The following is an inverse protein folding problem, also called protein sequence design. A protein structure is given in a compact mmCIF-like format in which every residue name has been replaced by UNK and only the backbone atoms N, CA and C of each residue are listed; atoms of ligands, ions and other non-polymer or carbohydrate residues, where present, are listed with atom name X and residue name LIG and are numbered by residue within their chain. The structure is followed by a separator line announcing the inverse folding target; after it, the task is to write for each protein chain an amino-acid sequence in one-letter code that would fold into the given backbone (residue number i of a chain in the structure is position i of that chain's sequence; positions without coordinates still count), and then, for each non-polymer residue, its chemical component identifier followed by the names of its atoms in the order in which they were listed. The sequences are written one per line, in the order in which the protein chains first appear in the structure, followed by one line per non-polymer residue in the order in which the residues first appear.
data_IF_537907497137
#
_entry.id   IF_537907497137
#
_cell.length_a   1.000
_cell.length_b   1.000
_cell.length_c   1.000
_cell.angle_alpha   90.00
_cell.angle_beta   90.00
_cell.angle_gamma   90.00
#
_symmetry.space_group_name_H-M   'P 1'
#
loop_
_entity.id
_entity.type
_entity.pdbx_description
1 polymer ?
#
# COMPACT_ATOMS: atom_id res chain seq x y z
N UNK A 1 9.65 -4.85 27.06
CA UNK A 1 8.66 -4.84 26.18
C UNK A 1 8.66 -5.81 25.64
N UNK A 2 7.50 -7.25 25.20
CA UNK A 2 7.45 -7.82 23.94
C UNK A 2 7.53 -7.00 22.73
N UNK A 3 7.93 -8.01 21.82
CA UNK A 3 8.28 -7.58 20.34
C UNK A 3 6.73 -7.22 19.69
N UNK A 4 6.05 -6.49 19.11
CA UNK A 4 4.95 -6.13 18.17
C UNK A 4 5.27 -7.68 16.97
N UNK A 5 4.30 -8.35 17.16
CA UNK A 5 4.31 -9.07 16.02
C UNK A 5 4.62 -8.84 14.67
N UNK A 6 5.16 -9.44 13.58
CA UNK A 6 6.09 -9.10 12.47
C UNK A 6 5.22 -9.49 11.59
N UNK A 7 4.38 -8.95 10.31
CA UNK A 7 3.50 -8.98 9.14
C UNK A 7 3.54 -9.89 9.13
N UNK A 8 4.38 -11.02 8.64
CA UNK A 8 4.60 -12.36 8.94
C UNK A 8 4.34 -13.34 9.61
N UNK A 9 3.98 -12.84 10.77
CA UNK A 9 3.20 -13.80 11.75
C UNK A 9 1.65 -13.47 12.05
N UNK A 10 1.76 -11.78 11.64
CA UNK A 10 -0.14 -11.66 11.18
C UNK A 10 -0.44 -12.39 9.98
N UNK A 11 -0.12 -12.43 8.97
CA UNK A 11 -0.32 -12.97 7.52
C UNK A 11 -0.30 -14.35 7.80
N UNK A 12 0.60 -15.26 8.49
CA UNK A 12 -0.02 -16.02 8.85
C UNK A 12 -1.36 -16.59 9.66
N UNK A 13 -1.45 -16.30 10.49
CA UNK A 13 -2.57 -16.31 11.50
C UNK A 13 -3.80 -16.31 10.88
N UNK A 14 -3.61 -15.10 9.77
CA UNK A 14 -5.10 -14.76 9.01
C UNK A 14 -5.05 -16.22 8.06
N UNK A 15 -4.00 -17.14 7.13
CA UNK A 15 -3.98 -17.48 6.32
C UNK A 15 -4.11 -18.62 7.17
N UNK A 16 -3.76 -19.01 8.30
CA UNK A 16 -4.27 -20.27 9.45
C UNK A 16 -5.73 -20.24 9.27
N UNK A 17 -6.22 -19.17 9.74
CA UNK A 17 -7.74 -18.66 10.14
C UNK A 17 -8.76 -18.85 8.88
N UNK A 18 -8.43 -18.20 7.68
CA UNK A 18 -9.11 -18.53 6.41
C UNK A 18 -9.28 -20.32 6.09
N UNK A 19 -8.13 -21.04 5.94
CA UNK A 19 -7.91 -21.95 5.39
C UNK A 19 -8.69 -22.82 6.61
N UNK A 20 -8.56 -22.72 7.84
CA UNK A 20 -9.14 -23.67 9.08
C UNK A 20 -11.05 -23.42 8.84
N UNK A 21 -11.16 -22.29 8.87
CA UNK A 21 -12.50 -21.73 8.76
C UNK A 21 -13.08 -22.54 6.79
N UNK A 22 -12.60 -23.05 6.34
CA UNK A 22 -12.63 -23.58 5.03
C UNK A 22 -12.82 -25.33 5.65
N UNK A 23 -11.53 -25.13 5.97
CA UNK A 23 -11.58 -27.13 6.04
C UNK A 23 -12.49 -27.41 7.19
N UNK A 24 -13.12 -26.97 8.15
CA UNK A 24 -13.82 -27.20 8.99
C UNK A 24 -15.63 -26.92 8.52
N UNK A 25 -15.26 -25.84 7.30
CA UNK A 25 -17.29 -26.06 6.88
C UNK A 25 -17.26 -27.26 5.76
N UNK A 26 -15.89 -27.43 5.07
CA UNK A 26 -16.08 -28.79 4.20
C UNK A 26 -16.05 -29.77 5.42
N UNK A 27 -15.48 -29.93 5.99
CA UNK A 27 -15.94 -31.32 7.23
C UNK A 27 -17.44 -31.23 7.86
N UNK A 28 -18.02 -30.22 8.19
CA UNK A 28 -18.87 -30.06 8.61
C UNK A 28 -20.22 -30.74 7.48
N UNK A 29 -20.36 -30.22 6.12
CA UNK A 29 -21.43 -30.64 5.15
C UNK A 29 -20.90 -32.09 4.57
N UNK A 30 -19.25 -32.38 5.00
CA UNK A 30 -19.26 -34.12 4.79
C UNK A 30 -19.76 -35.04 5.68
N UNK A 31 -19.67 -34.10 6.78
CA UNK A 31 -20.59 -35.15 8.10
C UNK A 31 -21.63 -34.80 8.25
N UNK A 32 -22.91 -34.23 7.74
CA UNK A 32 -24.35 -33.95 7.18
C UNK A 32 -24.02 -34.89 6.21
N UNK A 33 -23.87 -34.78 5.38
CA UNK A 33 -24.29 -35.70 3.83
C UNK A 33 -23.30 -37.06 3.58
N UNK A 34 -22.27 -37.45 4.13
CA UNK A 34 -21.41 -38.76 4.08
C UNK A 34 -20.49 -38.65 2.40
N UNK A 35 -21.29 -37.87 1.92
CA UNK A 35 -20.25 -37.18 0.71
C UNK A 35 -20.85 -35.73 0.04
N UNK A 36 -19.66 -35.37 -0.31
CA UNK A 36 -19.66 -33.89 -0.86
C UNK A 36 -19.62 -34.14 -2.59
N UNK A 37 -20.76 -33.32 -3.29
CA UNK A 37 -20.99 -33.59 -5.14
C UNK A 37 -20.44 -32.02 -5.01
N UNK A 38 -20.32 -31.78 -6.42
CA UNK A 38 -20.08 -30.34 -7.11
C UNK A 38 -20.99 -29.18 -6.86
N UNK A 39 -22.11 -29.69 -6.86
CA UNK A 39 -22.97 -28.55 -6.32
C UNK A 39 -23.91 -28.15 -4.87
N UNK A 40 -22.77 -28.93 -4.04
CA UNK A 40 -22.49 -29.09 -2.49
C UNK A 40 -21.28 -27.94 -3.01
N UNK A 41 -20.23 -27.88 -3.17
CA UNK A 41 -19.29 -27.11 -3.35
C UNK A 41 -19.68 -25.79 -3.87
N UNK A 42 -20.31 -25.79 -4.83
CA UNK A 42 -21.12 -24.31 -5.39
C UNK A 42 -22.14 -24.12 -4.13
N UNK A 43 -22.50 -24.29 -3.79
CA UNK A 43 -23.39 -23.57 -2.29
C UNK A 43 -22.57 -23.86 -1.37
N UNK A 44 -21.70 -24.25 -1.00
CA UNK A 44 -20.78 -24.18 0.10
C UNK A 44 -19.94 -22.01 -0.89
N UNK A 45 -19.49 -22.17 -1.47
CA UNK A 45 -19.26 -20.89 -2.21
C UNK A 45 -19.83 -19.86 -2.16
N UNK A 46 -21.29 -20.31 -2.15
CA UNK A 46 -22.07 -19.17 -2.04
C UNK A 46 -22.77 -18.60 -0.77
N UNK A 47 -22.46 -19.48 0.36
CA UNK A 47 -22.14 -18.96 1.59
C UNK A 47 -21.03 -18.11 2.01
N UNK A 48 -19.84 -19.37 1.51
CA UNK A 48 -18.47 -17.86 2.08
C UNK A 48 -18.31 -16.68 1.29
N UNK A 49 -19.11 -16.39 0.36
CA UNK A 49 -19.28 -15.02 -0.30
C UNK A 49 -20.25 -14.49 0.33
N UNK A 50 -20.87 -14.83 1.47
CA UNK A 50 -21.61 -14.00 2.62
C UNK A 50 -21.08 -14.01 3.63
N UNK A 51 -20.01 -14.60 4.07
CA UNK A 51 -18.65 -14.28 4.82
C UNK A 51 -17.57 -13.61 4.52
N UNK A 52 -17.33 -13.15 3.64
CA UNK A 52 -16.48 -12.74 2.85
C UNK A 52 -16.22 -10.71 3.47
N UNK A 53 -17.35 -10.56 3.43
CA UNK A 53 -17.68 -9.24 4.45
C UNK A 53 -16.60 -9.50 6.05
N UNK A 54 -17.20 -10.13 6.72
CA UNK A 54 -16.92 -10.47 8.02
C UNK A 54 -15.20 -10.93 8.49
N UNK A 55 -14.70 -11.77 7.20
CA UNK A 55 -13.42 -11.25 7.01
C UNK A 55 -12.03 -10.86 6.39
N UNK A 56 -13.17 -9.79 5.91
CA UNK A 56 -12.78 -8.86 5.38
C UNK A 56 -12.31 -7.87 6.65
N UNK A 57 -13.58 -7.75 7.63
CA UNK A 57 -13.13 -7.03 8.27
C UNK A 57 -12.44 -7.17 9.35
N UNK A 58 -12.16 -8.83 9.75
CA UNK A 58 -10.92 -9.07 10.20
C UNK A 58 -9.27 -8.94 9.51
N UNK A 59 -9.70 -8.78 8.09
CA UNK A 59 -8.13 -8.46 7.43
C UNK A 59 -8.04 -7.17 7.92
N UNK A 60 -8.93 -6.30 7.77
CA UNK A 60 -8.84 -4.73 8.00
C UNK A 60 -8.23 -4.76 9.12
N UNK A 61 -9.21 -4.77 10.04
CA UNK A 61 -8.40 -5.20 11.84
C UNK A 61 -6.75 -5.20 12.05
N UNK A 62 -6.56 -6.47 11.87
CA UNK A 62 -5.53 -6.89 11.52
C UNK A 62 -4.20 -6.05 10.53
N UNK A 63 -4.88 -5.58 9.79
CA UNK A 63 -3.79 -4.55 8.91
C UNK A 63 -3.85 -3.19 9.78
N UNK A 64 -5.13 -2.88 10.26
CA UNK A 64 -5.03 -1.83 11.19
C UNK A 64 -4.42 -1.77 12.50
N UNK A 65 -4.13 -3.06 12.81
CA UNK A 65 -3.35 -3.18 14.28
C UNK A 65 -1.83 -3.19 14.02
N UNK A 66 -1.43 -3.56 12.50
CA UNK A 66 -0.04 -3.60 11.89
C UNK A 66 -0.12 -2.04 12.18
N UNK A 67 -0.46 -0.93 11.41
CA UNK A 67 -0.70 0.07 11.22
C UNK A 67 -0.55 0.96 12.07
N UNK A 68 -1.21 0.73 13.61
CA UNK A 68 -1.57 1.30 14.62
C UNK A 68 -0.12 0.67 15.17
N UNK A 69 0.48 -0.41 15.16
CA UNK A 69 1.92 -0.55 15.95
C UNK A 69 2.87 -0.21 15.18
N UNK A 70 2.26 0.49 13.94
CA UNK A 70 3.44 1.20 13.56
C UNK A 70 3.28 2.79 13.48
N UNK A 71 2.49 3.09 13.57
CA UNK A 71 1.88 4.27 14.26
C UNK A 71 2.15 5.27 15.08
N UNK A 72 1.59 4.16 16.28
CA UNK A 72 1.42 4.65 17.93
C UNK A 72 2.84 5.37 18.32
N UNK A 73 3.74 5.32 17.64
CA UNK A 73 4.90 6.20 17.72
C UNK A 73 5.25 7.35 17.17
N UNK A 74 4.95 8.30 17.70
CA UNK A 74 4.90 10.01 17.19
C UNK A 74 6.16 10.04 15.98
N UNK A 75 6.21 11.04 15.61
CA UNK A 75 6.86 12.00 14.35
C UNK A 75 8.25 11.61 14.20
N UNK A 76 8.88 11.25 16.02
CA UNK A 76 10.19 10.52 16.29
C UNK A 76 10.65 9.03 15.24
N UNK A 77 9.61 8.72 14.95
CA UNK A 77 9.45 6.77 14.43
C UNK A 77 9.39 7.07 12.98
N UNK A 78 9.62 8.45 11.86
CA UNK A 78 10.36 8.19 10.61
C UNK A 78 11.47 7.93 10.36
N UNK A 79 12.19 7.03 11.52
CA UNK A 79 13.70 6.89 11.59
C UNK A 79 13.28 5.11 11.40
N UNK A 80 12.47 4.64 11.39
CA UNK A 80 12.54 3.03 11.84
C UNK A 80 11.78 2.28 10.73
N UNK A 81 11.07 3.15 9.63
CA UNK A 81 10.27 3.00 8.41
C UNK A 81 11.14 3.40 6.92
N UNK A 82 12.21 3.11 6.98
CA UNK A 82 12.90 3.92 5.81
C UNK A 82 11.76 3.50 4.34
N UNK A 83 11.60 2.82 4.08
CA UNK A 83 10.34 2.61 2.97
C UNK A 83 9.37 3.56 2.49
N UNK A 84 8.69 3.66 3.89
CA UNK A 84 7.72 4.40 3.94
C UNK A 84 8.39 5.91 3.34
N UNK A 85 9.25 6.47 3.98
CA UNK A 85 9.53 7.78 4.03
C UNK A 85 10.34 8.04 2.54
N UNK A 86 10.79 6.95 1.82
CA UNK A 86 11.21 6.40 0.08
C UNK A 86 10.01 7.00 -0.61
N UNK A 87 8.88 5.99 -0.32
CA UNK A 87 7.11 6.08 -1.20
C UNK A 87 6.81 7.89 -0.71
N UNK A 88 6.46 7.78 0.65
CA UNK A 88 6.16 9.27 0.64
C UNK A 88 6.77 10.53 0.04
N UNK A 89 7.76 10.70 -0.04
CA UNK A 89 9.32 11.44 -0.98
C UNK A 89 8.52 11.66 -2.32
N UNK A 90 7.55 11.07 -2.77
CA UNK A 90 6.81 10.69 -4.26
C UNK A 90 6.00 11.71 -4.61
N UNK A 91 4.89 12.33 -3.74
CA UNK A 91 3.86 12.85 -3.22
C UNK A 91 4.30 14.28 -2.27
N UNK A 92 5.24 14.19 -1.61
CA UNK A 92 5.49 15.04 -0.13
C UNK A 92 5.51 16.28 -0.81
N UNK A 93 5.64 16.96 -2.14
CA UNK A 93 5.43 18.70 -2.38
C UNK A 93 3.50 18.91 -2.41
N UNK A 94 3.00 17.71 -2.17
CA UNK A 94 1.34 18.04 -2.42
C UNK A 94 0.84 18.70 -0.90
N UNK A 95 1.74 18.23 0.10
CA UNK A 95 1.20 18.67 1.14
C UNK A 95 1.42 20.41 1.55
N UNK A 96 2.33 20.85 0.77
CA UNK A 96 3.52 21.98 1.19
C UNK A 96 2.96 22.88 0.11
N UNK A 97 2.06 22.87 -1.11
CA UNK A 97 2.33 23.85 -2.29
C UNK A 97 0.25 24.81 -1.73
N UNK A 98 1.49 25.99 -1.41
CA UNK A 98 0.42 27.16 -1.12
C UNK A 98 -0.61 27.67 -2.32
N UNK A 99 -0.08 27.38 -3.72
CA UNK A 99 -0.71 27.95 -4.76
C UNK A 99 -1.74 26.78 -5.12
N UNK A 100 -1.94 25.59 -5.06
CA UNK A 100 -3.15 24.62 -5.32
C UNK A 100 -4.62 24.90 -4.64
N UNK A 101 -5.57 24.87 -5.16
CA UNK A 101 -6.85 24.86 -4.70
C UNK A 101 -6.93 24.09 -3.45
N UNK A 102 -7.71 24.32 -2.64
CA UNK A 102 -7.67 23.83 -1.32
C UNK A 102 -8.21 22.37 -1.62
N UNK A 103 -8.76 22.25 -3.19
CA UNK A 103 -9.64 20.97 -3.25
C UNK A 103 -8.51 20.05 -4.09
N UNK A 104 -7.32 20.31 -4.32
CA UNK A 104 -6.35 19.58 -5.03
C UNK A 104 -5.36 19.50 -4.02
N UNK A 105 -5.32 19.44 -2.91
CA UNK A 105 -3.91 20.19 -1.69
C UNK A 105 -4.48 18.27 -1.39
N UNK A 106 -3.32 17.55 -0.54
CA UNK A 106 -3.27 16.44 0.07
C UNK A 106 -3.17 16.57 1.60
N UNK A 107 -3.52 16.17 2.77
CA UNK A 107 -3.58 16.38 3.90
C UNK A 107 -2.60 15.36 4.32
N UNK A 108 -1.54 15.33 5.62
CA UNK A 108 -0.38 14.32 6.12
C UNK A 108 -1.58 13.42 6.81
N UNK A 109 -2.89 13.86 7.39
CA UNK A 109 -4.17 12.95 8.10
C UNK A 109 -4.33 11.61 6.70
N UNK A 110 -4.14 11.29 5.61
CA UNK A 110 -3.95 10.50 4.90
C UNK A 110 -3.24 9.40 5.15
N UNK A 111 -2.14 9.52 5.97
CA UNK A 111 -1.33 8.62 5.48
C UNK A 111 -1.58 7.17 6.18
N UNK A 112 -1.90 7.55 7.67
CA UNK A 112 -2.68 6.07 7.79
C UNK A 112 -3.80 4.85 7.13
N UNK A 113 -4.62 5.62 6.19
CA UNK A 113 -5.56 5.37 5.41
C UNK A 113 -4.06 4.63 4.03
N UNK A 114 -3.03 5.55 3.69
CA UNK A 114 -2.62 5.02 2.25
C UNK A 114 -2.07 3.88 2.91
N UNK A 115 -1.22 4.06 4.17
CA UNK A 115 -0.48 2.63 4.53
C UNK A 115 -1.22 1.44 4.59
N UNK A 116 -2.21 1.90 5.11
CA UNK A 116 -2.93 0.53 5.27
C UNK A 116 -3.47 0.18 3.16
N UNK A 117 -3.88 1.39 2.56
CA UNK A 117 -3.94 0.64 1.26
C UNK A 117 -2.53 -0.05 0.37
N UNK A 118 -1.36 0.79 0.78
CA UNK A 118 0.00 0.35 0.36
C UNK A 118 0.27 -1.41 1.00
N UNK A 119 -0.10 -1.32 2.32
CA UNK A 119 -0.43 -3.16 2.28
C UNK A 119 -1.16 -4.16 1.80
N UNK A 120 -2.84 -3.22 1.58
CA UNK A 120 -3.83 -4.31 1.02
C UNK A 120 -3.22 -4.54 -0.69
N UNK A 121 -2.35 -3.46 -1.27
CA UNK A 121 -1.98 -3.45 -2.44
C UNK A 121 -0.91 -4.43 -2.88
N UNK A 122 0.23 -4.12 -2.00
CA UNK A 122 1.59 -5.05 -2.18
C UNK A 122 1.46 -6.36 -1.32
N UNK A 123 0.67 -6.21 -0.60
CA UNK A 123 0.72 -7.33 0.47
C UNK A 123 1.88 -7.36 1.82
N UNK A 124 1.59 -8.01 3.19
CA UNK A 124 1.95 -7.11 4.15
C UNK A 124 3.95 -7.66 3.78
N UNK A 125 4.26 -9.10 3.37
CA UNK A 125 5.20 -9.56 3.49
C UNK A 125 5.80 -8.99 2.54
N UNK A 126 5.46 -8.38 1.37
CA UNK A 126 6.13 -7.77 0.35
C UNK A 126 6.47 -6.42 0.87
N UNK A 127 5.57 -5.58 1.47
CA UNK A 127 6.03 -4.37 2.81
C UNK A 127 6.82 -4.48 3.42
N UNK A 128 7.08 -5.72 3.96
CA UNK A 128 8.30 -5.60 5.37
C UNK A 128 9.04 -5.87 4.72
N UNK A 129 9.52 -6.82 3.36
CA UNK A 129 10.66 -6.79 2.35
C UNK A 129 11.23 -5.83 1.92
N UNK A 130 10.22 -4.76 1.43
CA UNK A 130 10.82 -3.41 1.22
C UNK A 130 11.30 -2.88 2.35
N UNK A 131 10.79 -3.04 3.64
CA UNK A 131 11.62 -1.86 4.70
C UNK A 131 13.00 -2.78 5.30
N UNK A 132 12.97 -4.23 4.48
CA UNK A 132 14.12 -4.67 4.68
C UNK A 132 15.26 -4.46 3.93
N UNK A 133 14.86 -3.80 3.04
CA UNK A 133 15.79 -3.49 1.99
C UNK A 133 15.97 -1.99 1.99
N UNK A 134 15.65 -1.39 2.12
CA UNK A 134 14.99 -0.08 2.36
C UNK A 134 16.27 0.27 3.45
N UNK A 135 16.36 -0.41 4.87
CA UNK A 135 17.22 -0.53 6.01
C UNK A 135 18.31 -0.97 5.69
N UNK A 136 18.78 -2.06 4.69
CA UNK A 136 20.06 -2.20 4.59
C UNK A 136 20.61 -1.71 3.37
N UNK A 137 19.85 -0.14 2.86
CA UNK A 137 20.27 0.66 2.02
C UNK A 137 20.83 1.71 2.74
N UNK A 138 19.97 2.38 3.85
CA UNK A 138 20.18 3.04 4.98
C UNK A 138 21.11 3.07 5.93
N UNK A 139 21.27 1.89 6.53
CA UNK A 139 22.28 0.96 6.95
C UNK A 139 23.88 1.48 5.89
N UNK A 140 23.60 1.18 5.35
CA UNK A 140 25.16 1.14 4.06
C UNK A 140 25.25 2.85 3.76
N UNK A 141 24.52 3.18 3.58
CA UNK A 141 24.85 4.99 3.75
C UNK A 141 25.23 5.37 4.53
N UNK A 142 24.71 5.43 5.57
CA UNK A 142 25.24 5.41 7.10
C UNK A 142 26.62 5.26 7.41
N UNK A 143 26.97 3.73 7.12
CA UNK A 143 28.57 3.54 7.10
C UNK A 143 29.34 3.82 5.96
N UNK A 144 29.07 4.88 5.05
CA UNK A 144 29.35 4.95 4.14
C UNK A 144 30.12 6.98 4.14
N UNK A 145 28.52 7.56 4.86
CA UNK A 145 28.78 8.80 4.54
C UNK A 145 28.70 9.23 6.55
N UNK A 146 28.85 8.44 7.63
CA UNK A 146 28.79 8.80 8.69
C UNK A 146 28.30 10.33 9.48
N UNK A 147 28.85 11.39 9.79
CA UNK A 147 28.11 12.45 10.33
C UNK A 147 27.29 13.59 9.09
N UNK A 148 27.78 12.61 8.08
CA UNK A 148 27.37 14.23 6.87
C UNK A 148 26.26 13.29 6.18
N UNK A 149 25.71 11.97 6.46
CA UNK A 149 24.35 11.08 5.96
C UNK A 149 22.90 12.32 5.69
N UNK A 150 22.70 12.24 4.78
CA UNK A 150 21.36 12.67 5.35
C UNK A 150 19.95 12.16 4.22
N UNK A 151 18.97 12.45 4.28
CA UNK A 151 17.77 11.69 3.47
C UNK A 151 17.81 11.82 2.43
N UNK A 152 17.81 12.95 1.99
CA UNK A 152 18.37 12.95 -0.17
C UNK A 152 19.24 12.46 -0.30
N UNK A 153 20.15 11.75 0.35
CA UNK A 153 21.45 10.67 -0.03
C UNK A 153 20.10 9.31 -0.50
N UNK A 154 19.56 9.03 0.60
CA UNK A 154 18.66 8.20 0.53
C UNK A 154 18.04 8.60 -0.84
N UNK A 155 17.34 9.40 -1.14
CA UNK A 155 16.39 9.60 -2.25
C UNK A 155 17.20 9.48 -3.38
N UNK A 156 18.63 10.22 -3.67
CA UNK A 156 19.54 9.95 -4.75
C UNK A 156 20.23 8.54 -5.16
N UNK A 157 19.79 7.61 -4.12
CA UNK A 157 20.36 6.34 -4.37
C UNK A 157 20.02 5.22 -5.20
N UNK A 158 20.63 4.86 -5.92
CA UNK A 158 20.51 4.07 -7.26
C UNK A 158 19.36 2.76 -6.47
N UNK A 159 19.66 2.17 -5.24
CA UNK A 159 19.41 1.26 -4.98
C UNK A 159 18.23 1.37 -4.31
N UNK A 160 17.96 2.26 -3.91
CA UNK A 160 16.42 3.31 -3.23
C UNK A 160 15.53 3.88 -4.12
N UNK A 161 16.15 4.03 -5.62
CA UNK A 161 14.94 4.50 -6.70
C UNK A 161 14.54 2.98 -6.94
N UNK A 162 15.36 2.16 -7.35
CA UNK A 162 15.00 0.89 -7.88
C UNK A 162 13.93 -0.41 -6.97
N UNK A 163 14.38 -0.01 -5.80
CA UNK A 163 13.26 -0.29 -4.64
C UNK A 163 11.94 0.62 -5.04
N UNK A 164 12.27 1.71 -4.54
CA UNK A 164 10.48 2.34 -5.20
C UNK A 164 9.73 1.86 -6.18
N UNK A 165 10.94 1.57 -7.54
CA UNK A 165 10.53 1.57 -9.22
C UNK A 165 9.63 0.57 -9.07
N UNK A 166 9.94 -0.40 -8.14
CA UNK A 166 9.53 -1.79 -8.15
C UNK A 166 8.53 -1.60 -7.34
N UNK A 167 8.14 -1.18 -6.26
CA UNK A 167 6.97 -1.46 -5.41
C UNK A 167 6.05 -0.25 -6.20
N UNK A 168 6.31 0.83 -6.94
CA UNK A 168 5.08 1.73 -8.02
C UNK A 168 4.55 0.79 -8.86
N UNK A 169 5.18 -0.35 -9.70
CA UNK A 169 4.58 -1.05 -10.74
C UNK A 169 3.97 -1.74 -10.07
N UNK A 170 4.06 -2.37 -8.39
CA UNK A 170 3.30 -2.79 -7.81
C UNK A 170 2.00 -2.59 -7.64
N UNK A 171 1.81 -1.57 -7.45
CA UNK A 171 0.88 -0.15 -6.68
C UNK A 171 -0.16 0.05 -8.40
N UNK A 172 0.74 0.15 -9.15
CA UNK A 172 0.05 0.80 -10.36
C UNK A 172 -0.57 -0.58 -11.12
N UNK A 173 -0.42 -1.79 -11.21
CA UNK A 173 -0.64 -2.61 -11.86
C UNK A 173 -2.37 -3.06 -11.03
N UNK A 174 -2.31 -2.36 -9.84
CA UNK A 174 -3.92 -2.18 -9.09
C UNK A 174 -4.65 -2.05 -9.72
N UNK A 175 -4.50 -0.50 -10.06
CA UNK A 175 -5.48 0.01 -10.96
C UNK A 175 -6.20 0.08 -12.20
N UNK A 176 -5.83 -1.14 -12.64
CA UNK A 176 -6.37 -1.86 -13.89
C UNK A 176 -7.83 -1.28 -14.16
N UNK A 177 -8.59 -1.61 -13.46
CA UNK A 177 -9.83 -0.98 -12.96
C UNK A 177 -9.75 0.24 -12.31
N UNK A 178 -9.37 0.75 -12.96
CA UNK A 178 -8.76 2.47 -12.56
C UNK A 178 -10.30 3.37 -11.69
N UNK A 179 -11.69 3.25 -12.01
CA UNK A 179 -12.93 3.93 -11.42
C UNK A 179 -13.03 3.29 -9.86
N UNK A 180 -13.07 1.90 -10.42
CA UNK A 180 -13.52 1.06 -9.08
C UNK A 180 -12.41 1.12 -7.69
N UNK A 181 -10.49 1.22 -8.58
CA UNK A 181 -9.93 1.48 -7.46
C UNK A 181 -9.89 2.52 -6.58
N UNK A 182 -10.15 3.33 -7.52
CA UNK A 182 -10.00 4.92 -6.86
C UNK A 182 -11.03 5.11 -5.95
N UNK A 183 -12.20 4.71 -6.41
CA UNK A 183 -13.24 4.82 -4.89
C UNK A 183 -12.98 3.91 -4.02
N UNK A 184 -12.07 2.80 -4.17
CA UNK A 184 -11.81 1.65 -2.85
C UNK A 184 -10.59 2.80 -2.29
N UNK A 185 -9.60 3.48 -2.89
CA UNK A 185 -8.89 4.18 -2.04
C UNK A 185 -9.12 4.98 -1.19
N UNK A 186 -9.91 6.41 -2.04
CA UNK A 186 -10.60 7.38 -1.09
C UNK A 186 -11.27 6.84 0.21
N UNK A 187 -12.47 5.31 -0.25
CA UNK A 187 -13.26 5.56 0.80
C UNK A 187 -11.79 4.57 2.52
N UNK A 188 -10.68 4.19 2.05
CA UNK A 188 -9.66 4.22 2.28
C UNK A 188 -9.26 4.53 3.17
N UNK A 189 -8.91 5.68 2.96
CA UNK A 189 -8.12 6.90 3.20
C UNK A 189 -8.90 7.92 4.22
N UNK A 190 -10.18 8.37 3.33
CA UNK A 190 -11.30 8.92 4.51
C UNK A 190 -11.71 8.05 5.89
N UNK A 191 -11.92 6.77 6.07
CA UNK A 191 -12.31 6.03 6.81
C UNK A 191 -11.57 5.75 8.12
N UNK A 192 -9.76 6.56 7.35
CA UNK A 192 -8.97 6.14 8.45
C UNK A 192 -7.87 7.58 8.83
N UNK A 193 -8.69 8.42 8.49
CA UNK A 193 -8.03 10.03 8.74
C UNK A 193 -7.56 10.24 10.13
N UNK A 194 -6.31 10.64 10.53
CA UNK A 194 -6.33 10.61 11.76
C UNK A 194 -7.12 12.16 12.34
N UNK A 195 -6.95 11.95 13.34
CA UNK A 195 -7.49 13.51 13.89
C UNK A 195 -6.72 14.98 13.92
N UNK A 196 -7.55 15.85 13.50
CA UNK A 196 -6.55 16.99 12.96
C UNK A 196 -5.93 17.52 14.65
N UNK A 197 -4.63 17.94 14.39
CA UNK A 197 -4.38 18.63 15.42
C UNK A 197 -4.51 20.32 15.02
N UNK A 198 -3.50 20.43 16.44
CA UNK A 198 -3.51 22.16 15.94
C UNK A 198 -3.03 22.97 14.98
N UNK A 199 -1.88 21.71 14.38
CA UNK A 199 -1.38 22.06 13.39
C UNK A 199 -2.08 21.80 12.28
N UNK A 200 -2.48 21.19 12.28
CA UNK A 200 -3.53 20.23 10.51
C UNK A 200 -4.94 21.38 10.73
N UNK A 201 -5.47 22.81 11.51
CA UNK A 201 -6.61 23.01 11.79
C UNK A 201 -7.01 23.65 10.71
N UNK A 202 -6.44 23.82 9.60
CA UNK A 202 -6.77 24.24 8.32
C UNK A 202 -7.21 23.32 7.37
N UNK A 203 -6.94 21.79 7.44
CA UNK A 203 -7.62 20.88 6.99
C UNK A 203 -8.35 19.49 7.81
N UNK A 204 -8.62 20.48 8.88
CA UNK A 204 -9.56 19.71 10.14
C UNK A 204 -11.08 19.06 9.17
N UNK A 205 -11.26 19.80 8.09
CA UNK A 205 -12.50 18.75 7.08
C UNK A 205 -11.93 18.55 6.07
N UNK A 206 -10.58 17.95 5.74
CA UNK A 206 -10.28 18.03 4.81
C UNK A 206 -10.34 16.49 4.30
N UNK A 207 -11.53 16.14 3.16
CA UNK A 207 -11.09 15.04 2.94
C UNK A 207 -10.80 14.36 1.24
N UNK A 208 -10.24 13.31 1.23
CA UNK A 208 -10.20 13.02 -0.38
C UNK A 208 -11.12 12.81 -1.18
N UNK A 209 -11.16 13.91 -2.05
CA UNK A 209 -12.00 13.60 -3.74
C UNK A 209 -11.57 13.40 -4.32
N UNK A 210 -12.60 12.92 -5.09
CA UNK A 210 -12.21 12.63 -6.62
C UNK A 210 -11.08 13.19 -7.50
N UNK A 211 -11.25 14.62 -7.56
CA UNK A 211 -9.89 15.25 -8.23
C UNK A 211 -8.65 14.89 -7.30
N UNK A 212 -8.35 15.03 -6.00
CA UNK A 212 -7.54 14.66 -5.25
C UNK A 212 -6.48 13.27 -5.43
N UNK A 213 -7.34 12.45 -5.59
CA UNK A 213 -6.71 11.04 -6.20
C UNK A 213 -6.38 10.58 -7.19
N UNK A 214 -6.81 11.13 -7.90
CA UNK A 214 -6.14 11.66 -9.68
C UNK A 214 -4.35 12.18 -9.54
N UNK A 215 -5.03 13.55 -8.71
CA UNK A 215 -3.52 14.61 -8.69
C UNK A 215 -2.62 13.81 -7.93
N UNK A 216 -2.87 12.93 -6.80
CA UNK A 216 -2.19 11.91 -5.47
C UNK A 216 -1.01 11.12 -6.19
N UNK A 217 -1.94 9.98 -7.11
CA UNK A 217 -1.41 9.26 -7.70
C UNK A 217 -0.29 9.34 -8.72
N UNK A 218 -1.13 10.59 -9.93
CA UNK A 218 0.22 11.32 -10.98
C UNK A 218 1.35 11.70 -10.38
N UNK A 219 1.14 12.24 -8.82
CA UNK A 219 2.46 12.34 -8.18
C UNK A 219 3.11 11.45 -7.67
N UNK A 220 2.64 10.57 -6.97
CA UNK A 220 3.07 8.88 -6.85
C UNK A 220 3.92 8.15 -8.18
N UNK A 221 3.15 8.17 -8.68
CA UNK A 221 3.76 7.60 -10.31
C UNK A 221 4.42 7.89 -11.33
N UNK A 222 4.70 9.15 -10.57
CA UNK A 222 5.60 10.53 -11.62
C UNK A 222 6.57 10.10 -11.78
N UNK A 223 7.72 9.13 -11.08
CA UNK A 223 8.97 8.13 -11.74
C UNK A 223 8.64 7.00 -12.34
N UNK A 224 7.51 6.57 -11.95
CA UNK A 224 7.52 5.00 -12.88
C UNK A 224 7.04 5.68 -14.70
N UNK A 225 6.38 6.48 -14.54
CA UNK A 225 6.13 7.26 -16.06
C UNK A 225 7.38 7.51 -16.93
N UNK A 226 7.98 8.79 -15.69
CA UNK A 226 9.38 9.12 -16.61
C UNK A 226 10.48 7.61 -16.90
N UNK A 227 10.20 6.71 -15.93
CA UNK A 227 10.94 5.71 -16.38
C UNK A 227 10.67 4.95 -17.42
N UNK A 228 9.32 4.77 -17.62
CA UNK A 228 9.14 4.13 -19.01
C UNK A 228 8.84 4.91 -20.56
N UNK A 229 9.12 5.94 -20.38
CA UNK A 229 9.66 7.21 -21.23
C UNK A 229 10.81 7.00 -21.93
N UNK A 230 11.84 6.32 -20.85
CA UNK A 230 12.94 6.09 -20.86
C UNK A 230 13.29 4.91 -21.49
N UNK A 231 14.04 4.40 -23.02
CA UNK A 231 14.29 3.03 -23.64
C UNK A 231 15.07 2.04 -22.43
N UNK A 232 15.99 2.52 -21.55
CA UNK A 232 16.85 1.89 -20.84
C UNK A 232 15.30 1.65 -19.35
N UNK A 233 14.73 2.75 -18.99
CA UNK A 233 13.96 2.48 -17.72
C UNK A 233 12.50 1.31 -18.13
N UNK A 234 12.17 1.74 -19.60
CA UNK A 234 11.18 0.20 -20.33
C UNK A 234 11.77 -0.75 -20.59
N UNK A 235 13.00 -0.79 -20.69
CA UNK A 235 13.56 -2.53 -20.57
C UNK A 235 13.94 -2.76 -19.58
N UNK A 236 14.54 -2.34 -18.00
CA UNK A 236 14.44 -2.67 -17.11
C UNK A 236 13.25 -3.28 -16.41
N UNK A 237 12.04 -2.77 -16.77
CA UNK A 237 10.41 -2.81 -15.77
C UNK A 237 10.48 -3.77 -16.56
N UNK A 238 10.61 -4.14 -17.91
CA UNK A 238 9.83 -5.35 -18.67
C UNK A 238 11.19 -6.93 -18.63
N UNK A 239 12.16 -6.57 -18.06
CA UNK A 239 13.14 -7.75 -17.65
C UNK A 239 12.40 -7.95 -16.02
N UNK A 240 12.26 -7.25 -15.06
CA UNK A 240 11.88 -7.43 -13.92
C UNK A 240 10.67 -8.01 -13.53
N UNK A 241 9.51 -7.41 -14.07
CA UNK A 241 7.98 -7.65 -14.05
C UNK A 241 7.54 -8.08 -15.35
N UNK A 242 8.11 -8.33 -16.77
CA UNK A 242 7.61 -8.63 -17.54
C UNK A 242 6.89 -7.56 -18.66
N UNK A 243 6.62 -8.23 -19.81
CA UNK A 243 6.67 -6.70 -20.86
C UNK A 243 4.92 -6.73 -20.66
N UNK A 244 3.90 -7.27 -20.45
CA UNK A 244 2.64 -7.37 -19.92
C UNK A 244 2.33 -5.83 -19.44
N UNK A 245 3.02 -5.86 -18.11
CA UNK A 245 2.56 -4.84 -17.17
C UNK A 245 2.82 -3.76 -17.62
N UNK A 246 3.34 -3.44 -18.77
CA UNK A 246 4.13 -2.14 -19.50
C UNK A 246 2.23 -1.53 -20.07
N UNK A 247 1.97 -2.03 -20.61
CA UNK A 247 0.34 -2.47 -21.00
C UNK A 247 -0.63 -1.99 -20.25
N UNK A 248 -0.72 -2.93 -19.17
CA UNK A 248 -1.89 -2.30 -18.09
C UNK A 248 -1.27 -0.55 -17.36
N UNK A 249 -0.04 -0.51 -16.61
CA UNK A 249 0.48 1.00 -16.39
C UNK A 249 -0.01 1.74 -17.38
N UNK A 250 0.53 1.87 -18.57
CA UNK A 250 0.15 2.90 -19.78
C UNK A 250 -1.12 3.19 -19.91
N UNK A 251 -2.35 2.01 -19.48
CA UNK A 251 -3.94 2.35 -19.99
C UNK A 251 -4.12 3.37 -18.35
N UNK A 252 -3.57 2.75 -16.96
CA UNK A 252 -4.08 3.51 -15.81
C UNK A 252 -3.12 4.54 -15.77
N UNK A 253 -1.91 5.22 -16.56
CA UNK A 253 -1.74 7.05 -17.33
C UNK A 253 -2.83 7.25 -18.02
N UNK A 254 -3.18 6.82 -18.84
CA UNK A 254 -4.10 7.69 -19.78
C UNK A 254 -5.46 8.05 -18.50
N UNK A 255 -5.97 7.28 -18.32
CA UNK A 255 -7.14 7.22 -16.61
C UNK A 255 -7.17 8.24 -16.03
N UNK A 256 -5.63 8.45 -15.39
CA UNK A 256 -4.87 9.95 -14.36
C UNK A 256 -5.06 11.05 -15.32
N UNK A 257 -4.59 10.63 -16.88
CA UNK A 257 -4.36 12.31 -17.65
C UNK A 257 -6.08 12.43 -17.90
N UNK A 258 -7.28 11.97 -17.84
CA UNK A 258 -8.29 12.00 -18.12
C UNK A 258 -9.25 12.81 -17.60
#
# INVERSE_FOLDING_TARGET
MPRPPTAKEQSKVLAETVVTSMVDRVREEALKKGSLTVDDIDAMKGEFDKQAPALTETFEQSFEDYVKARERADWDQKRDYPFDRIIVKRFSPLFNETDMSRFDRVSRRMLPGFFMALSMMLGPEEVDEYQEKARMIVGRLREDLGDSFDWEDVYADRDGRMLALDALVGIAVQFEDFERRSEWIVDLINGHLTSATDSDRADAGWEMGPAAVKNFLGALLADLRRALDSKSGKTRIIKRHGADVIRTINSVFRQIDA
#
